data_IF_401428308035
#
_entry.id   IF_401428308035
#
_cell.length_a   1.000
_cell.length_b   1.000
_cell.length_c   1.000
_cell.angle_alpha   90.00
_cell.angle_beta   90.00
_cell.angle_gamma   90.00
#
_symmetry.space_group_name_H-M   'P 1'
#
loop_
_entity.id
_entity.type
_entity.pdbx_description
1 polymer ?
#
# COMPACT_ATOMS: atom_id res chain seq x y z
N UNK A 1 2.26 7.10 -25.21
CA UNK A 1 1.80 6.54 -23.39
C UNK A 1 0.49 6.80 -23.80
N UNK A 2 -0.27 5.28 -24.30
CA UNK A 2 -1.82 5.16 -24.12
C UNK A 2 -1.77 5.17 -22.54
N UNK A 3 -3.02 5.61 -21.89
CA UNK A 3 -2.86 5.62 -20.48
C UNK A 3 -4.28 4.65 -20.77
N UNK A 4 -4.13 2.77 -20.10
CA UNK A 4 -5.48 2.31 -19.82
C UNK A 4 -6.90 2.83 -19.56
N UNK A 5 -7.92 2.48 -20.35
CA UNK A 5 -9.52 2.91 -19.97
C UNK A 5 -9.37 2.38 -18.46
N UNK A 6 -10.21 3.75 -17.50
CA UNK A 6 -10.24 3.02 -16.49
C UNK A 6 -11.39 1.41 -16.21
N UNK A 7 -12.19 1.00 -17.64
CA UNK A 7 -12.75 0.31 -17.06
C UNK A 7 -11.77 -1.03 -17.34
N UNK A 8 -10.39 -1.49 -17.67
CA UNK A 8 -9.60 -2.40 -17.83
C UNK A 8 -8.88 -2.44 -16.20
N UNK A 9 -9.19 -1.89 -15.34
CA UNK A 9 -9.47 -1.97 -14.09
C UNK A 9 -10.46 -2.63 -12.98
N UNK A 10 -11.63 -3.19 -13.82
CA UNK A 10 -12.48 -4.14 -12.77
C UNK A 10 -11.92 -5.30 -12.47
N UNK A 11 -12.16 -4.95 -11.55
CA UNK A 11 -11.60 -6.53 -10.73
C UNK A 11 -12.46 -7.74 -10.80
N UNK A 12 -12.44 -9.15 -10.88
CA UNK A 12 -13.14 -9.78 -11.31
C UNK A 12 -13.14 -10.72 -9.62
N UNK A 13 -14.32 -10.38 -8.94
CA UNK A 13 -13.53 -10.90 -7.62
C UNK A 13 -13.98 -12.60 -7.38
N UNK A 14 -14.77 -13.02 -8.68
CA UNK A 14 -15.25 -14.25 -8.98
C UNK A 14 -13.51 -15.27 -8.88
N UNK A 15 -12.93 -14.60 -9.59
CA UNK A 15 -11.51 -15.46 -10.09
C UNK A 15 -10.24 -15.03 -8.89
N UNK A 16 -10.86 -14.77 -7.76
CA UNK A 16 -9.84 -14.19 -7.02
C UNK A 16 -9.50 -15.61 -5.30
N UNK A 17 -8.58 -16.77 -5.87
CA UNK A 17 -8.63 -17.16 -4.57
C UNK A 17 -8.48 -17.19 -3.23
N UNK A 18 -9.35 -16.53 -2.03
CA UNK A 18 -9.10 -15.85 -1.24
C UNK A 18 -8.49 -17.02 0.21
N UNK A 19 -7.87 -18.11 -0.48
CA UNK A 19 -7.33 -18.94 0.51
C UNK A 19 -5.74 -18.52 0.41
N UNK A 20 -4.96 -18.07 -1.26
CA UNK A 20 -3.65 -17.73 -1.39
C UNK A 20 -3.72 -16.71 -1.75
N UNK A 21 -4.41 -15.50 -2.27
CA UNK A 21 -4.16 -14.31 -2.88
C UNK A 21 -4.75 -13.16 -1.93
N UNK A 22 -4.02 -11.98 -1.10
CA UNK A 22 -4.29 -11.16 -0.64
C UNK A 22 -5.11 -10.47 -1.55
N UNK A 23 -6.87 -10.13 -1.03
CA UNK A 23 -7.77 -9.37 -1.61
C UNK A 23 -7.61 -8.04 -1.06
N UNK A 24 -6.43 -7.74 -0.71
CA UNK A 24 -6.27 -5.86 -0.01
C UNK A 24 -5.03 -6.24 0.36
N UNK A 25 -4.12 -5.54 0.25
CA UNK A 25 -2.76 -5.26 0.72
C UNK A 25 -2.93 -3.66 1.35
N UNK A 26 -2.83 -3.57 2.21
CA UNK A 26 -2.83 -1.71 3.09
C UNK A 26 -1.25 -1.80 4.17
N UNK A 27 -0.29 -1.00 3.13
CA UNK A 27 0.96 -0.82 3.47
C UNK A 27 0.92 0.55 4.24
N UNK A 28 1.45 0.69 5.40
CA UNK A 28 1.43 2.09 6.39
C UNK A 28 2.98 2.24 5.94
N UNK A 29 3.09 3.37 4.70
CA UNK A 29 4.24 3.97 3.79
C UNK A 29 5.35 4.68 4.74
N UNK A 30 4.72 5.56 6.08
CA UNK A 30 5.75 5.85 6.86
C UNK A 30 4.72 6.04 7.84
N UNK A 31 5.27 6.44 9.90
CA UNK A 31 4.98 6.40 10.43
C UNK A 31 5.56 7.92 11.00
N UNK A 32 5.81 8.46 10.00
CA UNK A 32 6.10 9.99 10.62
C UNK A 32 4.87 11.22 10.45
N UNK A 33 4.58 11.56 11.89
CA UNK A 33 3.32 12.43 11.37
C UNK A 33 3.56 13.98 12.24
N UNK A 34 3.06 15.00 11.90
CA UNK A 34 2.93 15.99 12.72
C UNK A 34 1.52 15.88 13.61
N UNK A 35 1.39 15.02 14.02
CA UNK A 35 0.38 15.02 14.92
C UNK A 35 0.79 14.27 15.85
N UNK A 36 0.07 14.36 17.37
CA UNK A 36 0.00 12.81 18.41
C UNK A 36 -1.07 12.45 18.77
N UNK A 37 -1.91 12.10 17.76
CA UNK A 37 -3.83 11.61 18.17
C UNK A 37 -3.23 10.49 18.99
N UNK A 38 -4.08 10.77 20.27
CA UNK A 38 -3.74 9.63 21.62
C UNK A 38 -4.86 8.12 20.94
N UNK A 39 -5.69 8.34 19.98
CA UNK A 39 -5.90 7.12 19.30
C UNK A 39 -5.30 6.58 18.21
N UNK A 40 -4.21 7.25 18.24
CA UNK A 40 -3.20 6.50 16.89
C UNK A 40 -2.42 5.73 17.08
N UNK A 41 -2.97 4.61 16.42
CA UNK A 41 -2.47 3.33 16.30
C UNK A 41 -1.10 3.17 15.66
N UNK A 42 -0.77 4.05 14.86
CA UNK A 42 0.64 4.34 13.67
C UNK A 42 2.11 4.84 15.39
N UNK A 43 1.69 5.20 16.15
CA UNK A 43 2.98 5.54 17.21
C UNK A 43 3.65 6.82 16.52
N UNK A 44 2.68 7.94 16.24
CA UNK A 44 3.58 8.73 15.26
C UNK A 44 4.98 8.92 15.83
N UNK A 45 6.02 9.21 15.30
CA UNK A 45 7.43 9.74 15.66
C UNK A 45 7.54 11.18 14.36
N UNK A 46 8.31 11.53 15.03
CA UNK A 46 8.37 13.39 14.48
C UNK A 46 9.47 13.31 13.03
N UNK A 47 10.12 12.58 12.52
CA UNK A 47 10.67 11.89 11.74
C UNK A 47 11.06 10.71 10.75
N UNK A 48 10.96 10.60 9.67
CA UNK A 48 10.69 9.67 8.69
C UNK A 48 11.94 8.20 9.82
N UNK A 49 11.04 7.15 10.08
CA UNK A 49 12.00 6.18 10.30
C UNK A 49 13.38 5.37 9.16
N UNK A 50 14.74 5.35 9.72
CA UNK A 50 15.35 4.91 8.78
C UNK A 50 15.18 3.89 8.05
N UNK A 51 14.43 3.21 8.76
CA UNK A 51 13.89 1.87 7.97
C UNK A 51 13.11 1.77 7.23
N UNK A 52 12.26 2.59 7.12
CA UNK A 52 11.12 2.91 5.99
C UNK A 52 11.76 2.62 4.62
N UNK A 53 10.93 1.65 3.48
CA UNK A 53 11.63 1.26 2.77
C UNK A 53 11.85 3.19 1.61
N UNK A 54 12.84 2.57 0.49
CA UNK A 54 13.44 3.97 -0.39
C UNK A 54 12.21 3.55 -1.28
N UNK A 55 12.30 4.75 -2.43
CA UNK A 55 11.38 4.85 -3.26
C UNK A 55 11.56 3.56 -3.98
N UNK A 56 12.63 3.34 -4.13
CA UNK A 56 13.08 1.92 -5.14
C UNK A 56 12.49 0.56 -4.52
N UNK A 57 13.61 0.52 -3.15
CA UNK A 57 12.38 -0.51 -2.90
C UNK A 57 10.93 -0.78 -2.78
N UNK A 58 10.00 0.62 -2.19
CA UNK A 58 8.40 1.00 -2.79
C UNK A 58 8.10 0.01 -4.14
N UNK A 59 8.69 0.82 -5.11
CA UNK A 59 8.36 0.14 -6.55
C UNK A 59 8.65 -1.56 -6.53
N UNK A 60 9.92 -1.71 -5.92
CA UNK A 60 9.88 -3.44 -5.93
C UNK A 60 8.87 -4.22 -5.25
N UNK A 61 8.50 -3.29 -3.75
CA UNK A 61 7.35 -3.90 -3.07
C UNK A 61 5.61 -4.49 -4.30
N UNK A 62 5.84 -3.37 -5.08
CA UNK A 62 4.52 -2.87 -5.82
C UNK A 62 4.79 -4.21 -7.18
N UNK A 63 6.00 -4.39 -7.63
CA UNK A 63 5.97 -5.65 -8.20
C UNK A 63 5.95 -6.86 -7.63
N UNK A 64 6.29 -7.18 -6.59
CA UNK A 64 6.27 -8.12 -5.73
C UNK A 64 4.47 -8.46 -5.42
N UNK A 65 4.33 -7.56 -5.05
CA UNK A 65 2.48 -7.79 -4.07
C UNK A 65 1.60 -8.31 -6.05
N UNK A 66 2.34 -7.23 -6.99
CA UNK A 66 1.79 -7.40 -8.41
C UNK A 66 1.65 -9.39 -8.79
N UNK A 67 2.53 -9.87 -8.06
CA UNK A 67 2.43 -11.43 -8.09
C UNK A 67 1.06 -12.33 -8.01
N UNK A 68 0.87 -11.41 -6.90
CA UNK A 68 -0.58 -12.11 -5.91
C UNK A 68 -2.19 -11.73 -7.07
N UNK A 69 -1.66 -11.49 -8.34
CA UNK A 69 -2.60 -10.56 -9.15
C UNK A 69 -2.54 -9.46 -9.11
N UNK A 70 -4.44 -8.31 -8.67
CA UNK A 70 -4.69 -7.67 -9.21
C UNK A 70 -4.96 -7.20 -7.56
N UNK A 71 -4.84 -7.00 -6.62
CA UNK A 71 -5.17 -6.79 -5.19
C UNK A 71 -5.16 -5.69 -4.96
N UNK A 72 -6.54 -4.99 -4.58
CA UNK A 72 -6.81 -3.59 -4.12
C UNK A 72 -5.48 -3.27 -2.93
N UNK A 73 -4.38 -2.75 -3.73
CA UNK A 73 -3.25 -1.89 -2.49
C UNK A 73 -3.88 -0.44 -2.25
N UNK A 74 -3.97 -0.19 -0.73
CA UNK A 74 -4.38 0.70 -0.16
C UNK A 74 -3.03 1.19 0.47
N UNK A 75 -2.58 2.71 -0.35
CA UNK A 75 -0.95 3.28 0.68
C UNK A 75 -2.21 3.75 1.78
N UNK A 76 -1.44 3.88 2.82
CA UNK A 76 -1.90 4.42 4.14
C UNK A 76 -0.44 4.89 4.93
N UNK A 77 -0.63 5.99 6.17
CA UNK A 77 0.56 6.45 6.33
C UNK A 77 -0.21 7.92 6.55
N UNK A 78 0.92 8.65 7.83
CA UNK A 78 0.79 9.98 7.86
C UNK A 78 1.99 10.84 7.58
N UNK A 79 1.34 11.63 6.84
CA UNK A 79 1.91 12.85 6.02
C UNK A 79 1.96 13.96 6.63
N UNK A 80 3.24 14.28 6.71
CA UNK A 80 3.36 15.78 7.56
C UNK A 80 2.95 17.17 6.92
#
# INVERSE_FOLDING_TARGET
>A
MIKPAVSEYKQNFEAVDFSRDPFIVIWETTRSCALKCVHCRAEAIDRRNPEELSTKEAFNLLEEVRRFGRPLFVLTGVIR
#
